data_IF_695219280903
#
_entry.id   IF_695219280903
#
_cell.length_a   1.000
_cell.length_b   1.000
_cell.length_c   1.000
_cell.angle_alpha   90.00
_cell.angle_beta   90.00
_cell.angle_gamma   90.00
#
_symmetry.space_group_name_H-M   'P 1'
#
loop_
_entity.id
_entity.type
_entity.pdbx_description
1 polymer ?
#
# COMPACT_ATOMS: atom_id res chain seq x y z
N UNK A 1 -26.40 -6.71 6.44
CA UNK A 1 -25.07 -7.09 7.07
C UNK A 1 -24.44 -5.80 7.12
N UNK A 2 -23.43 -6.47 8.17
CA UNK A 2 -22.21 -5.55 8.90
C UNK A 2 -21.59 -4.93 7.44
N UNK A 3 -21.26 -3.76 7.43
CA UNK A 3 -19.79 -3.20 6.27
C UNK A 3 -19.38 -2.49 7.09
N UNK A 4 -17.52 -2.82 6.72
CA UNK A 4 -16.57 -1.65 7.40
C UNK A 4 -16.12 -0.75 6.00
N UNK A 5 -15.83 -0.05 6.42
CA UNK A 5 -15.44 1.28 5.50
C UNK A 5 -14.17 1.57 5.54
N UNK A 6 -13.40 2.09 5.76
CA UNK A 6 -12.08 2.75 5.26
C UNK A 6 -11.74 3.82 4.54
N UNK A 7 -11.49 4.99 5.36
CA UNK A 7 -11.80 6.24 4.47
C UNK A 7 -10.15 6.91 4.60
N UNK A 8 -9.92 7.23 3.23
CA UNK A 8 -8.47 7.89 3.25
C UNK A 8 -8.46 8.93 2.57
N UNK A 9 -8.43 10.60 3.63
CA UNK A 9 -9.23 12.16 2.62
C UNK A 9 -7.77 12.57 3.26
N UNK A 10 -7.18 13.11 1.96
CA UNK A 10 -6.45 14.07 1.90
C UNK A 10 -6.79 14.83 0.36
N UNK A 11 -6.18 16.15 0.57
CA UNK A 11 -5.98 17.15 -0.45
C UNK A 11 -5.33 16.88 -1.53
N UNK A 12 -6.38 16.68 -2.99
CA UNK A 12 -5.77 16.41 -4.41
C UNK A 12 -4.72 17.22 -4.72
N UNK A 13 -3.56 16.98 -5.41
CA UNK A 13 -2.52 17.92 -5.92
C UNK A 13 -2.82 17.74 -7.34
N UNK A 14 -3.39 18.99 -7.87
CA UNK A 14 -3.32 19.05 -9.63
C UNK A 14 -2.02 18.79 -10.06
N UNK A 15 -2.41 18.67 -10.95
CA UNK A 15 -1.19 18.60 -12.18
C UNK A 15 -1.37 19.66 -13.18
N UNK A 16 -0.69 20.76 -13.90
CA UNK A 16 -0.80 21.80 -14.72
C UNK A 16 -0.81 21.08 -16.08
N UNK A 17 -2.20 20.80 -16.94
CA UNK A 17 -2.35 20.48 -18.43
C UNK A 17 -2.68 18.79 -18.28
N UNK A 18 -3.17 18.70 -17.46
CA UNK A 18 -4.24 17.02 -16.63
C UNK A 18 -5.15 17.78 -15.79
N UNK A 19 -6.48 16.95 -16.38
CA UNK A 19 -8.01 17.14 -16.16
C UNK A 19 -7.69 16.17 -14.53
N UNK A 20 -8.26 16.68 -13.53
CA UNK A 20 -8.84 16.21 -12.35
C UNK A 20 -9.07 14.24 -12.44
N UNK A 21 -8.84 13.32 -12.32
CA UNK A 21 -9.48 11.99 -12.24
C UNK A 21 -11.13 12.03 -11.71
N UNK A 22 -12.23 11.44 -13.12
CA UNK A 22 -13.33 10.77 -12.39
C UNK A 22 -13.15 9.83 -11.50
N UNK A 23 -14.36 9.92 -11.15
CA UNK A 23 -14.51 8.78 -9.56
C UNK A 23 -14.47 7.63 -10.26
N UNK A 24 -13.51 7.60 -9.29
CA UNK A 24 -13.51 5.71 -9.96
C UNK A 24 -14.12 4.50 -8.91
N UNK A 25 -14.53 3.26 -9.19
CA UNK A 25 -15.56 2.36 -8.79
C UNK A 25 -14.74 0.84 -9.31
N UNK A 26 -14.43 0.49 -8.12
CA UNK A 26 -13.64 -1.31 -8.89
C UNK A 26 -13.62 -2.20 -7.39
N UNK A 27 -13.86 -3.38 -7.79
CA UNK A 27 -13.89 -4.62 -7.24
C UNK A 27 -12.57 -5.43 -7.36
N UNK A 28 -12.07 -5.34 -6.21
CA UNK A 28 -10.68 -5.67 -5.51
C UNK A 28 -10.44 -7.28 -6.27
N UNK A 29 -11.46 -8.04 -6.04
CA UNK A 29 -11.65 -9.41 -6.33
C UNK A 29 -11.38 -9.96 -8.23
N UNK A 30 -11.81 -8.95 -8.59
CA UNK A 30 -11.65 -8.71 -9.93
C UNK A 30 -9.97 -8.27 -10.56
N UNK A 31 -9.67 -7.67 -9.70
CA UNK A 31 -8.56 -6.81 -10.05
C UNK A 31 -7.23 -8.18 -10.28
N UNK A 32 -6.29 -7.96 -11.17
CA UNK A 32 -5.36 -8.78 -11.37
C UNK A 32 -3.91 -8.72 -10.21
N UNK A 33 -3.96 -9.83 -9.64
CA UNK A 33 -2.57 -9.79 -8.94
C UNK A 33 -1.30 -10.13 -9.64
N UNK A 34 0.14 -9.75 -9.67
CA UNK A 34 0.96 -9.24 -10.39
C UNK A 34 2.40 -9.53 -8.98
N UNK A 35 3.24 -10.64 -9.04
CA UNK A 35 3.98 -10.48 -8.54
C UNK A 35 4.88 -9.13 -7.96
N UNK A 36 5.52 -8.93 -6.76
CA UNK A 36 5.95 -7.52 -6.23
C UNK A 36 7.99 -8.07 -7.24
N UNK A 37 8.11 -7.28 -8.08
CA UNK A 37 9.57 -7.59 -8.20
C UNK A 37 10.26 -9.01 -8.81
N UNK A 38 9.25 -9.74 -9.14
CA UNK A 38 9.12 -11.25 -9.46
C UNK A 38 8.78 -12.17 -8.04
N UNK A 39 8.64 -11.55 -6.81
CA UNK A 39 8.18 -12.87 -6.29
C UNK A 39 7.04 -12.80 -5.98
N UNK A 40 6.79 -14.29 -6.03
CA UNK A 40 5.67 -15.06 -6.16
C UNK A 40 4.78 -15.10 -4.61
N UNK A 41 5.76 -15.16 -3.58
CA UNK A 41 5.11 -14.88 -1.84
C UNK A 41 4.78 -13.49 -1.79
N UNK A 42 5.22 -12.16 -2.43
CA UNK A 42 4.75 -11.27 -2.33
C UNK A 42 3.49 -10.66 -3.50
N UNK A 43 2.33 -10.70 -3.37
CA UNK A 43 1.35 -10.31 -4.76
C UNK A 43 0.76 -8.92 -4.35
N UNK A 44 0.96 -8.28 -5.64
CA UNK A 44 0.45 -6.56 -5.47
C UNK A 44 -0.77 -6.58 -6.20
N UNK A 45 -2.01 -5.97 -5.88
CA UNK A 45 -3.48 -5.36 -6.65
C UNK A 45 -3.16 -4.06 -6.55
N UNK A 46 -2.74 -3.05 -7.67
CA UNK A 46 -3.32 -1.65 -7.87
C UNK A 46 -4.88 -1.55 -8.02
N UNK A 47 -5.28 -0.70 -7.49
CA UNK A 47 -6.75 -0.27 -6.86
C UNK A 47 -7.42 0.86 -7.94
N UNK A 48 -6.29 2.10 -7.92
CA UNK A 48 -6.77 2.80 -9.28
C UNK A 48 -5.68 2.91 -10.40
N UNK A 49 -6.47 3.38 -11.55
CA UNK A 49 -5.38 3.32 -12.32
C UNK A 49 -4.31 3.89 -12.48
N UNK A 50 -3.19 3.34 -13.19
CA UNK A 50 -2.08 4.11 -13.86
C UNK A 50 -2.29 5.29 -14.66
N UNK A 51 -2.61 6.10 -14.17
CA UNK A 51 -2.76 7.54 -14.46
C UNK A 51 -2.53 8.66 -13.94
N UNK A 52 -2.13 9.55 -14.85
CA UNK A 52 -1.13 10.62 -13.88
C UNK A 52 -2.48 11.67 -13.66
N UNK A 53 -3.70 11.73 -14.14
CA UNK A 53 -4.89 12.55 -13.26
C UNK A 53 -4.69 12.00 -11.64
N UNK A 54 -4.29 10.74 -11.54
CA UNK A 54 -4.38 10.14 -10.29
C UNK A 54 -3.32 10.95 -9.16
N UNK A 55 -2.86 11.70 -8.31
CA UNK A 55 -2.18 12.00 -7.38
C UNK A 55 -1.10 11.38 -6.37
N UNK A 56 -1.98 9.81 -6.45
CA UNK A 56 -1.78 8.88 -5.13
C UNK A 56 -2.52 7.57 -5.67
N UNK A 57 -1.54 6.62 -4.99
CA UNK A 57 -1.82 5.12 -5.25
C UNK A 57 -2.09 4.27 -4.05
N UNK A 58 -3.23 3.48 -4.66
CA UNK A 58 -4.06 2.66 -3.19
C UNK A 58 -3.82 0.84 -3.94
N UNK A 59 -3.32 0.46 -2.93
CA UNK A 59 -2.96 -1.08 -3.83
C UNK A 59 -3.18 -2.02 -2.12
N UNK A 60 -3.69 -3.01 -2.75
CA UNK A 60 -3.75 -4.45 -1.59
C UNK A 60 -2.66 -5.18 -1.61
N UNK A 61 -1.62 -5.34 -0.81
CA UNK A 61 -0.16 -6.54 -1.01
C UNK A 61 -0.70 -7.65 0.00
N UNK A 62 -0.71 -8.94 -1.01
CA UNK A 62 -0.79 -9.97 -0.30
C UNK A 62 0.58 -11.17 -0.30
N UNK A 63 0.92 -11.21 1.58
CA UNK A 63 2.24 -11.58 1.65
C UNK A 63 2.12 -13.36 1.80
N UNK A 64 2.60 -14.48 1.24
CA UNK A 64 2.40 -15.86 1.41
C UNK A 64 2.80 -16.05 3.25
N UNK A 65 2.91 -16.88 3.95
CA UNK A 65 3.46 -17.08 5.07
C UNK A 65 4.81 -17.28 5.00
N UNK A 66 6.05 -16.34 5.58
CA UNK A 66 7.59 -15.98 5.45
C UNK A 66 7.96 -15.12 4.26
N UNK A 67 6.94 -14.63 3.77
CA UNK A 67 7.47 -13.88 2.57
C UNK A 67 7.46 -12.35 3.41
N UNK A 68 8.12 -11.91 2.58
CA UNK A 68 9.08 -10.63 2.81
C UNK A 68 9.03 -9.52 2.23
N UNK A 69 9.00 -8.25 2.94
CA UNK A 69 9.76 -7.27 1.75
C UNK A 69 11.36 -7.22 1.45
N UNK A 70 11.88 -7.79 0.38
CA UNK A 70 13.00 -7.83 -0.04
C UNK A 70 14.63 -7.49 0.45
N UNK A 71 14.05 -6.32 0.95
CA UNK A 71 14.94 -5.28 1.82
C UNK A 71 14.66 -3.98 2.34
N UNK A 72 14.77 -3.14 3.35
CA UNK A 72 14.19 -1.99 4.24
C UNK A 72 14.41 -1.36 3.03
N UNK A 73 13.59 -0.80 3.13
CA UNK A 73 12.88 0.74 1.74
C UNK A 73 12.90 1.55 2.60
N UNK A 74 13.42 2.72 1.48
CA UNK A 74 13.48 4.68 2.12
C UNK A 74 13.50 5.20 0.80
N UNK A 75 12.37 5.86 0.92
CA UNK A 75 11.87 6.58 -0.25
C UNK A 75 11.21 7.90 -0.12
N UNK A 76 10.71 9.16 -0.60
CA UNK A 76 10.58 10.03 -0.39
C UNK A 76 8.75 9.77 -0.39
N UNK A 77 8.06 8.78 -0.55
CA UNK A 77 6.71 8.52 -0.34
C UNK A 77 6.54 8.33 1.29
N UNK A 78 5.19 9.23 1.72
CA UNK A 78 4.82 8.55 2.62
C UNK A 78 3.65 7.68 1.92
N UNK A 79 3.78 6.57 3.27
CA UNK A 79 2.45 5.16 3.64
C UNK A 79 1.51 5.44 4.87
N UNK A 80 0.42 5.50 4.44
CA UNK A 80 -0.54 4.83 5.43
C UNK A 80 -0.96 3.06 5.11
N UNK A 81 -1.08 2.25 5.98
CA UNK A 81 -1.77 0.87 5.85
C UNK A 81 -2.92 0.75 6.76
N UNK A 82 -3.14 -0.10 6.41
CA UNK A 82 -4.12 -1.09 7.28
C UNK A 82 -4.43 -2.32 6.88
N UNK A 83 -3.93 -3.23 8.14
CA UNK A 83 -4.00 -4.63 8.11
C UNK A 83 -5.27 -5.34 7.68
N UNK A 84 -5.50 -6.33 6.85
CA UNK A 84 -6.90 -7.05 6.34
C UNK A 84 -6.51 -8.09 6.70
N UNK A 85 -6.10 -8.71 7.20
CA UNK A 85 -5.99 -10.32 7.49
C UNK A 85 -4.29 -10.77 7.78
N UNK A 86 -4.08 -11.58 8.63
CA UNK A 86 -3.01 -12.12 9.05
C UNK A 86 -2.33 -10.97 9.57
N UNK A 87 -1.18 -10.68 10.00
CA UNK A 87 0.10 -10.47 10.82
C UNK A 87 1.52 -10.55 10.52
N UNK A 88 2.56 -10.32 11.26
CA UNK A 88 3.76 -9.89 10.79
C UNK A 88 4.63 -9.01 11.72
N UNK A 89 5.88 -8.82 11.53
CA UNK A 89 6.84 -7.66 12.61
C UNK A 89 6.71 -6.72 10.96
N UNK A 90 6.72 -5.95 11.40
CA UNK A 90 7.18 -4.60 11.01
C UNK A 90 8.28 -3.74 11.40
N UNK A 91 8.87 -3.06 10.78
CA UNK A 91 10.17 -2.16 10.76
C UNK A 91 9.57 -0.66 10.77
N UNK A 92 9.92 -0.20 11.85
CA UNK A 92 9.98 1.47 11.13
C UNK A 92 11.10 2.16 11.69
N UNK A 93 11.94 2.86 10.92
CA UNK A 93 13.23 3.01 11.24
C UNK A 93 13.88 1.74 11.98
N UNK A 94 14.68 2.03 13.27
CA UNK A 94 15.21 0.88 14.54
C UNK A 94 13.99 0.53 15.35
N UNK A 95 13.15 0.40 14.83
CA UNK A 95 11.62 0.14 15.79
C UNK A 95 11.36 -1.11 15.07
N UNK A 96 10.92 -1.92 16.21
CA UNK A 96 9.92 -3.10 15.22
C UNK A 96 8.72 -3.56 16.12
N UNK A 97 7.71 -3.56 14.85
CA UNK A 97 6.39 -3.41 15.70
C UNK A 97 5.74 -4.99 15.59
N UNK A 98 5.58 -5.55 16.02
CA UNK A 98 4.29 -6.88 16.39
C UNK A 98 3.01 -6.26 15.39
N UNK A 99 2.57 -6.76 14.88
CA UNK A 99 1.10 -6.25 14.04
C UNK A 99 0.15 -6.69 13.08
N UNK A 100 -0.95 -7.32 13.68
CA UNK A 100 -1.99 -7.96 13.24
C UNK A 100 -2.98 -7.24 12.79
N UNK A 101 -3.99 -8.54 12.08
CA UNK A 101 -5.44 -7.66 11.49
C UNK A 101 -6.41 -6.49 12.04
N UNK A 102 -6.13 -5.55 11.49
CA UNK A 102 -6.83 -4.02 12.23
C UNK A 102 -6.13 -3.06 12.28
N UNK A 103 -4.70 -3.17 12.82
CA UNK A 103 -3.61 -2.70 12.77
C UNK A 103 -3.77 -1.59 12.01
N UNK A 104 -3.34 -0.21 12.12
CA UNK A 104 -2.52 0.93 11.29
C UNK A 104 -1.73 1.46 10.89
N UNK A 105 -0.46 1.41 10.50
CA UNK A 105 0.62 2.16 10.05
C UNK A 105 0.70 3.41 9.37
N UNK A 106 1.49 4.30 9.82
CA UNK A 106 1.70 5.30 9.15
C UNK A 106 3.09 5.92 9.27
N UNK A 107 3.62 5.66 8.35
CA UNK A 107 5.22 5.91 8.01
C UNK A 107 5.28 7.29 6.89
N UNK A 108 6.07 8.37 7.88
CA UNK A 108 6.81 9.78 7.32
C UNK A 108 7.59 9.34 5.63
N UNK A 109 7.94 10.26 4.72
CA UNK A 109 9.05 10.48 3.86
C UNK A 109 10.16 10.55 4.28
N UNK A 110 10.88 9.12 4.06
CA UNK A 110 12.23 8.73 4.12
C UNK A 110 12.46 7.55 5.02
N UNK A 111 11.15 7.03 5.95
CA UNK A 111 11.34 6.28 7.16
C UNK A 111 11.75 4.95 6.91
N UNK A 112 13.03 4.51 7.21
CA UNK A 112 13.02 3.37 6.86
C UNK A 112 12.20 2.52 7.44
N UNK A 113 11.67 1.76 6.18
CA UNK A 113 10.49 0.44 6.31
C UNK A 113 10.90 -0.65 6.16
N UNK A 114 10.37 -2.03 6.75
CA UNK A 114 10.33 -3.17 6.54
C UNK A 114 9.26 -4.21 6.91
N UNK A 115 8.73 -4.90 6.32
CA UNK A 115 7.61 -6.11 6.73
C UNK A 115 7.86 -7.56 6.66
N UNK A 116 7.74 -8.29 7.47
CA UNK A 116 7.92 -9.90 7.10
C UNK A 116 6.48 -10.50 7.62
N UNK A 117 5.62 -11.36 6.87
CA UNK A 117 5.00 -11.96 7.16
C UNK A 117 5.13 -12.99 8.18
N UNK A 118 4.50 -13.49 9.31
CA UNK A 118 4.81 -14.42 10.09
C UNK A 118 3.68 -14.76 10.96
N UNK A 119 3.15 -16.36 10.76
CA UNK A 119 2.46 -17.25 11.20
C UNK A 119 1.59 -18.33 9.81
N UNK A 120 0.90 -18.36 9.85
CA UNK A 120 0.15 -19.72 8.98
C UNK A 120 -0.48 -18.86 7.66
N UNK A 121 -1.56 -18.01 8.15
CA UNK A 121 -1.96 -17.49 6.95
C UNK A 121 -1.29 -16.63 6.20
N UNK A 122 -1.88 -16.07 5.09
CA UNK A 122 -1.41 -15.21 4.73
C UNK A 122 -1.41 -13.50 5.20
N UNK A 123 -0.35 -12.75 5.05
CA UNK A 123 -0.65 -10.90 5.83
C UNK A 123 -1.15 -10.91 4.78
N UNK A 124 -2.12 -9.49 4.37
CA UNK A 124 -2.71 -8.75 3.60
C UNK A 124 -3.04 -7.38 4.23
N UNK A 125 -2.52 -6.13 3.80
CA UNK A 125 -2.93 -4.97 4.12
C UNK A 125 -3.19 -4.24 3.03
N UNK A 126 -4.23 -3.48 3.09
CA UNK A 126 -4.43 -2.06 2.39
C UNK A 126 -3.17 -1.12 1.99
N UNK A 127 -2.49 -0.06 1.59
CA UNK A 127 -1.83 0.65 1.47
C UNK A 127 -2.57 1.79 0.57
N UNK A 128 -2.00 3.22 0.68
CA UNK A 128 -2.14 4.08 0.38
C UNK A 128 -0.84 4.98 -0.16
N UNK A 129 -0.32 4.92 -1.00
CA UNK A 129 0.95 5.76 -1.45
C UNK A 129 0.44 7.24 -1.67
N UNK A 130 1.54 8.46 -1.13
CA UNK A 130 0.93 10.11 -1.92
C UNK A 130 1.56 10.41 -2.71
N UNK A 131 1.80 8.79 -3.68
CA UNK A 131 2.70 9.21 -4.86
C UNK A 131 2.18 8.30 -5.93
N UNK A 132 2.01 8.83 -7.31
CA UNK A 132 1.81 8.46 -8.68
C UNK A 132 2.27 9.17 -9.65
N UNK A 133 2.48 10.15 -9.30
CA UNK A 133 3.73 11.19 -10.38
C UNK A 133 5.20 11.42 -9.78
N UNK A 134 5.86 11.42 -10.79
CA UNK A 134 7.17 11.77 -10.52
C UNK A 134 7.18 13.40 -9.83
N UNK A 135 7.78 13.32 -8.79
CA UNK A 135 7.92 14.58 -8.24
C UNK A 135 8.67 16.27 -8.71
N UNK A 136 9.31 15.85 -9.71
CA UNK A 136 10.10 16.70 -11.03
C UNK A 136 8.76 17.61 -11.53
N UNK A 137 7.51 16.84 -11.86
CA UNK A 137 6.44 17.28 -12.74
C UNK A 137 5.69 18.39 -12.35
N UNK A 138 5.83 18.24 -10.62
CA UNK A 138 4.85 19.05 -10.13
C UNK A 138 5.07 20.56 -10.09
#
# INVERSE_FOLDING_TARGET
GEARLVVLERRYIPLPGTEPPAAHVGDCKAMTAVPMKGDTGLMLKKLLPEDLSFDCEVNVMDFAPGASLPYVETHFMEHGLLFLNGGGIYRLDDCWYPVDEGDVIWMGPYCPQWFGAIGKANARYLIYKNWNRDPHLS
#
